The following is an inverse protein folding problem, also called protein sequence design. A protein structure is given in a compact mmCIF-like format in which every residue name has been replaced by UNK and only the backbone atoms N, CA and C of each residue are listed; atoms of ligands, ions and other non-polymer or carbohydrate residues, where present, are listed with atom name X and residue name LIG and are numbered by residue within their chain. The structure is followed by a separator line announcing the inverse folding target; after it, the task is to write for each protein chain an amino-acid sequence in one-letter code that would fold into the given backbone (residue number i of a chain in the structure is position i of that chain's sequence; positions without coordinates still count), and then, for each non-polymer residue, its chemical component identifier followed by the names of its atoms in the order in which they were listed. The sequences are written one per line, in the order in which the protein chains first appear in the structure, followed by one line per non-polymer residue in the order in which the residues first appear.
data_IF_859560598780
#
_entry.id   IF_859560598780
#
_cell.length_a   1.000
_cell.length_b   1.000
_cell.length_c   1.000
_cell.angle_alpha   90.00
_cell.angle_beta   90.00
_cell.angle_gamma   90.00
#
_symmetry.space_group_name_H-M   'P 1'
#
loop_
_entity.id
_entity.type
_entity.pdbx_description
1 polymer ?
#
# COMPACT_ATOMS: atom_id res chain seq x y z
N UNK A 1 -2.36 13.70 -3.14
CA UNK A 1 -2.79 12.29 -3.26
C UNK A 1 -4.20 12.06 -2.22
N UNK A 2 -4.62 11.45 -2.39
CA UNK A 2 -5.53 10.68 -1.24
C UNK A 2 -5.32 9.09 -0.47
N UNK A 3 -5.52 9.12 -0.04
CA UNK A 3 -4.66 7.41 0.98
C UNK A 3 -5.84 7.46 1.85
N UNK A 4 -6.98 6.23 1.52
CA UNK A 4 -8.12 5.21 2.19
C UNK A 4 -6.77 4.74 3.99
N UNK A 5 -7.99 4.79 4.55
CA UNK A 5 -7.76 3.95 5.53
C UNK A 5 -8.18 2.88 5.58
N UNK A 6 -7.96 2.37 7.46
CA UNK A 6 -9.20 0.93 7.69
C UNK A 6 -10.16 0.86 7.33
N UNK A 7 -10.65 0.27 6.58
CA UNK A 7 -12.54 -0.43 6.11
C UNK A 7 -12.15 -0.65 4.53
N UNK A 8 -11.16 -0.36 4.04
CA UNK A 8 -11.06 -0.39 2.18
C UNK A 8 -10.25 -1.58 1.52
N UNK A 9 -9.73 -2.07 2.96
CA UNK A 9 -9.18 -3.51 2.43
C UNK A 9 -10.14 -4.39 1.64
N UNK A 10 -9.84 -5.00 0.89
CA UNK A 10 -10.83 -6.42 0.26
C UNK A 10 -10.17 -7.47 -0.35
N UNK A 11 -10.10 -8.49 -0.21
CA UNK A 11 -9.48 -9.69 -0.87
C UNK A 11 -9.33 -9.52 -2.36
N UNK A 12 -8.10 -9.84 -2.62
CA UNK A 12 -7.26 -9.50 -3.95
C UNK A 12 -7.45 -8.44 -4.10
N UNK A 13 -7.22 -7.46 -3.43
CA UNK A 13 -7.07 -5.90 -3.73
C UNK A 13 -5.15 -5.36 -4.65
N UNK A 14 -4.40 -6.00 -4.19
CA UNK A 14 -3.51 -6.04 -4.98
C UNK A 14 -2.91 -7.29 -6.16
N UNK A 15 -4.71 -7.72 -6.79
CA UNK A 15 -3.94 -9.05 -7.52
C UNK A 15 -3.50 -7.88 -9.23
N UNK A 16 -2.62 -8.60 -9.97
CA UNK A 16 -1.90 -7.95 -11.11
C UNK A 16 -1.22 -6.37 -10.64
N UNK A 17 -0.76 -6.18 -10.06
CA UNK A 17 0.31 -5.45 -9.49
C UNK A 17 1.38 -5.93 -8.91
N UNK A 18 1.41 -7.09 -8.32
CA UNK A 18 3.06 -7.62 -8.20
C UNK A 18 3.54 -7.84 -9.71
N UNK A 19 2.97 -7.90 -10.77
CA UNK A 19 4.09 -7.87 -11.93
C UNK A 19 4.78 -6.41 -12.39
N UNK A 20 4.51 -5.50 -11.61
CA UNK A 20 4.69 -4.07 -11.73
C UNK A 20 6.40 -4.42 -10.91
N UNK A 21 7.69 -3.89 -11.48
CA UNK A 21 8.91 -4.18 -10.99
C UNK A 21 8.67 -3.27 -9.57
N UNK A 22 8.31 -2.46 -9.79
CA UNK A 22 8.46 -1.00 -8.74
C UNK A 22 7.39 -1.72 -7.36
N UNK A 23 6.09 -2.16 -7.83
CA UNK A 23 5.84 -3.18 -6.74
C UNK A 23 6.15 -4.40 -6.21
N UNK A 24 6.84 -5.08 -6.85
CA UNK A 24 7.48 -6.30 -6.67
C UNK A 24 9.09 -5.75 -5.36
N UNK A 25 9.39 -4.74 -5.85
CA UNK A 25 10.12 -4.06 -5.11
C UNK A 25 10.07 -3.57 -3.35
N UNK A 26 8.55 -3.06 -3.32
CA UNK A 26 7.37 -2.83 -2.27
C UNK A 26 7.23 -4.10 -0.97
N UNK A 27 7.05 -5.29 -1.93
CA UNK A 27 6.34 -6.38 -1.14
C UNK A 27 7.66 -7.12 -0.72
N UNK A 28 8.80 -7.16 -1.50
CA UNK A 28 10.00 -7.68 -1.26
C UNK A 28 10.57 -7.30 0.55
N UNK A 29 10.54 -5.65 0.70
CA UNK A 29 11.17 -4.92 1.16
C UNK A 29 9.93 -5.14 3.05
N UNK A 30 8.33 -5.20 2.33
CA UNK A 30 7.63 -5.83 3.27
C UNK A 30 7.53 -7.21 3.83
N UNK A 31 8.27 -7.84 3.20
CA UNK A 31 8.30 -9.22 3.29
C UNK A 31 9.78 -9.31 4.58
N UNK A 32 10.46 -8.86 4.02
CA UNK A 32 11.71 -8.74 4.15
C UNK A 32 11.74 -8.10 6.21
N UNK A 33 10.50 -7.04 6.19
CA UNK A 33 10.82 -6.48 7.41
C UNK A 33 9.89 -7.46 8.13
N UNK A 34 8.85 -7.72 8.03
CA UNK A 34 7.35 -8.32 8.61
C UNK A 34 7.83 -9.82 9.07
N UNK A 35 8.82 -10.03 8.25
CA UNK A 35 8.56 -11.85 8.24
C UNK A 35 7.67 -12.56 7.43
N UNK A 36 7.33 -11.96 6.63
CA UNK A 36 5.31 -12.87 6.10
C UNK A 36 5.11 -12.18 4.36
N UNK A 37 4.61 -12.79 3.69
CA UNK A 37 4.31 -12.27 2.26
C UNK A 37 2.45 -11.68 2.16
N UNK A 38 2.96 -10.29 2.14
CA UNK A 38 1.63 -9.43 2.28
C UNK A 38 0.73 -9.94 1.15
N UNK A 39 1.52 -10.20 0.14
CA UNK A 39 0.40 -10.18 -1.51
C UNK A 39 0.18 -11.83 -1.05
N UNK A 40 0.21 -12.83 -0.64
CA UNK A 40 -0.06 -14.10 -0.35
C UNK A 40 -1.36 -13.70 0.75
N UNK A 41 -1.13 -12.69 2.10
CA UNK A 41 -1.70 -12.31 2.77
C UNK A 41 -3.07 -11.89 1.87
N UNK A 42 -3.34 -11.22 0.91
CA UNK A 42 -4.07 -10.21 0.42
C UNK A 42 -4.76 -11.18 -0.22
N UNK A 43 -4.33 -12.30 -1.03
CA UNK A 43 -4.67 -13.04 -1.92
C UNK A 43 -5.05 -14.17 -1.56
N UNK A 44 -5.49 -14.78 -0.82
CA UNK A 44 -5.45 -16.18 0.48
C UNK A 44 -6.60 -15.79 1.39
N UNK A 45 -6.17 -14.28 1.62
CA UNK A 45 -7.11 -14.32 3.25
C UNK A 45 -8.72 -13.97 2.85
N UNK A 46 -9.59 -14.41 3.45
CA UNK A 46 -10.95 -13.74 3.67
C UNK A 46 -10.68 -12.62 4.41
N UNK A 47 -11.98 -11.55 3.66
CA UNK A 47 -12.35 -10.24 4.32
C UNK A 47 -12.76 -10.26 5.93
N UNK A 48 -12.97 -11.25 6.54
CA UNK A 48 -13.41 -11.39 8.00
C UNK A 48 -11.49 -11.50 8.17
N UNK A 49 -10.60 -12.00 8.17
CA UNK A 49 -9.25 -12.12 7.85
C UNK A 49 -8.94 -11.01 7.76
N UNK A 50 -9.04 -9.90 6.75
CA UNK A 50 -8.45 -8.72 6.38
C UNK A 50 -8.61 -8.08 7.10
N UNK A 51 -9.89 -7.78 7.98
CA UNK A 51 -10.47 -6.71 8.54
C UNK A 51 -10.09 -6.98 9.91
N UNK A 52 -9.36 -7.73 10.16
CA UNK A 52 -8.25 -8.01 12.20
C UNK A 52 -7.54 -6.60 11.70
N UNK A 53 -7.40 -5.75 12.82
CA UNK A 53 -6.64 -5.15 13.14
C UNK A 53 -5.19 -4.78 12.44
N UNK A 54 -4.21 -6.19 13.44
CA UNK A 54 -3.38 -6.12 12.73
C UNK A 54 -2.54 -6.85 11.33
N UNK A 55 -3.65 -7.19 10.47
CA UNK A 55 -3.75 -7.74 9.16
C UNK A 55 -4.17 -5.98 8.74
N UNK A 56 -5.35 -5.67 8.86
CA UNK A 56 -5.83 -4.22 7.83
C UNK A 56 -4.71 -2.75 7.84
N UNK A 57 -3.93 -2.94 9.15
CA UNK A 57 -3.34 -2.37 9.04
C UNK A 57 -1.69 -1.81 7.94
N UNK A 58 -1.31 -3.09 8.04
CA UNK A 58 0.06 -3.41 7.04
C UNK A 58 -0.64 -3.51 5.21
N UNK A 59 -1.90 -4.18 5.36
CA UNK A 59 -2.41 -4.27 4.08
C UNK A 59 -2.88 -3.08 3.66
N UNK A 60 -3.51 -2.57 4.18
CA UNK A 60 -3.77 -0.82 3.74
C UNK A 60 -2.87 -0.28 3.51
N UNK A 61 -1.78 0.02 4.62
CA UNK A 61 -0.48 0.44 4.20
C UNK A 61 0.52 0.05 2.85
N UNK A 62 1.09 -1.23 2.48
CA UNK A 62 1.70 -1.52 1.85
C UNK A 62 0.75 -1.51 0.36
N UNK A 63 -0.60 -1.78 0.33
CA UNK A 63 -1.52 -1.18 -0.79
C UNK A 63 -1.46 -0.22 -1.28
N UNK A 64 -1.48 0.97 -0.21
CA UNK A 64 -1.42 1.99 -0.43
C UNK A 64 -0.05 2.44 -1.51
N UNK A 65 1.29 1.99 -1.14
CA UNK A 65 2.63 2.41 -1.23
C UNK A 65 2.39 1.87 -2.67
N UNK A 66 2.57 0.71 -2.95
CA UNK A 66 1.53 -0.21 -4.43
C UNK A 66 1.29 0.65 -5.24
N UNK A 67 -0.34 1.01 -5.16
CA UNK A 67 -1.12 1.95 -5.67
C UNK A 67 -0.51 3.05 -5.90
N UNK A 68 0.61 3.55 -5.16
CA UNK A 68 1.60 4.71 -5.66
C UNK A 68 2.03 4.58 -6.72
N UNK A 69 3.22 3.18 -6.54
CA UNK A 69 4.05 2.95 -7.76
C UNK A 69 3.37 2.72 -9.17
N UNK A 70 2.22 2.11 -9.19
CA UNK A 70 1.62 1.97 -10.17
C UNK A 70 0.96 3.62 -10.83
N UNK A 71 0.55 4.51 -9.85
CA UNK A 71 0.41 5.66 -10.06
C UNK A 71 1.19 6.22 -10.85
N UNK A 72 2.90 6.10 -10.17
CA UNK A 72 3.77 6.68 -10.78
C UNK A 72 4.11 6.03 -11.99
N UNK A 73 4.20 4.94 -12.77
CA UNK A 73 4.72 4.03 -14.33
C UNK A 73 3.23 4.44 -14.89
N UNK A 74 1.97 4.62 -14.61
CA UNK A 74 0.73 5.20 -15.46
C UNK A 74 0.93 6.30 -15.76
N UNK A 75 1.07 7.65 -14.93
CA UNK A 75 0.88 8.92 -14.99
C UNK A 75 2.13 9.50 -13.94
N UNK A 76 3.35 9.54 -14.25
CA UNK A 76 4.43 9.96 -13.45
C UNK A 76 4.26 11.81 -13.12
N UNK A 77 3.92 12.61 -13.97
CA UNK A 77 3.17 13.85 -14.17
C UNK A 77 2.25 14.04 -13.10
N UNK A 78 1.48 13.38 -12.15
CA UNK A 78 0.39 13.32 -11.52
C UNK A 78 1.60 12.76 -10.04
N UNK A 79 1.92 12.58 -10.22
CA UNK A 79 2.70 12.31 -8.83
C UNK A 79 4.15 13.08 -9.01
N UNK A 80 4.33 14.07 -9.47
CA UNK A 80 5.81 14.64 -9.74
C UNK A 80 4.76 16.25 -8.97
N UNK A 81 3.82 16.37 -10.13
CA UNK A 81 3.34 17.53 -9.76
C UNK A 81 2.02 17.61 -8.91
N UNK A 82 2.14 16.62 -7.98
CA UNK A 82 1.12 16.34 -6.33
C UNK A 82 1.53 17.43 -5.64
N UNK A 83 0.93 18.90 -5.21
CA UNK A 83 1.16 19.47 -4.24
C UNK A 83 0.95 19.28 -2.69
N UNK A 84 -0.02 18.32 -2.52
CA UNK A 84 -1.01 17.57 -1.20
C UNK A 84 -0.97 16.86 -1.12
N UNK A 85 -0.57 15.78 -0.01
CA UNK A 85 -0.98 14.72 0.04
C UNK A 85 -1.96 14.66 1.37
N UNK A 86 -2.98 13.38 1.81
CA UNK A 86 -3.86 13.88 2.75
C UNK A 86 -4.02 12.06 2.87
N UNK A 87 -4.27 11.91 4.13
CA UNK A 87 -4.95 10.28 4.49
C UNK A 87 -6.13 10.41 5.58
N UNK A 88 -6.74 9.20 5.48
CA UNK A 88 -8.04 9.49 6.20
C UNK A 88 -7.46 8.08 7.35
N UNK A 89 -7.40 8.42 8.60
CA UNK A 89 -6.92 8.22 9.78
C UNK A 89 -5.44 7.21 8.98
N UNK A 90 -5.35 5.85 9.44
CA UNK A 90 -4.38 5.16 9.04
C UNK A 90 -4.07 5.73 7.95
N UNK A 91 -4.71 5.54 6.84
CA UNK A 91 -3.95 6.43 5.69
C UNK A 91 -3.24 7.98 5.58
N UNK A 92 -2.96 8.56 7.13
CA UNK A 92 -2.12 9.66 6.88
C UNK A 92 -0.84 8.68 6.72
N UNK A 93 -0.75 7.73 7.75
CA UNK A 93 0.71 6.89 7.69
C UNK A 93 1.44 7.05 6.05
N UNK A 94 0.40 6.48 5.11
CA UNK A 94 0.74 6.08 3.99
C UNK A 94 1.28 7.68 3.61
N UNK A 95 0.23 8.52 3.58
CA UNK A 95 0.29 9.66 2.73
C UNK A 95 1.35 10.64 3.83
N UNK A 96 2.00 10.32 4.83
CA UNK A 96 3.02 11.05 5.30
C UNK A 96 4.56 9.75 4.73
N UNK A 97 4.19 8.54 4.45
CA UNK A 97 5.95 8.19 3.55
C UNK A 97 5.68 8.30 2.20
N UNK A 98 4.38 8.98 1.87
CA UNK A 98 4.65 9.05 0.26
C UNK A 98 4.80 10.67 0.14
N UNK A 99 4.76 11.39 0.90
CA UNK A 99 5.54 12.88 1.09
C UNK A 99 6.83 12.79 1.93
N UNK A 100 7.47 11.72 1.72
CA UNK A 100 8.90 11.77 2.32
C UNK A 100 8.89 12.26 3.42
N UNK A 101 8.11 12.12 4.35
CA UNK A 101 8.43 12.62 6.17
C UNK A 101 9.35 11.77 6.79
N UNK A 102 8.99 10.50 6.20
CA UNK A 102 10.06 9.00 6.74
C UNK A 102 9.79 7.99 5.75
N UNK A 103 10.61 7.32 5.93
CA UNK A 103 10.54 6.07 4.62
C UNK A 103 9.64 4.91 4.56
N UNK A 104 10.05 4.07 4.36
CA UNK A 104 8.88 2.76 3.80
C UNK A 104 9.59 1.69 5.00
N UNK A 105 10.74 1.73 5.19
CA UNK A 105 10.83 1.21 6.41
C UNK A 105 11.19 1.75 7.93
#
# INVERSE_FOLDING_TARGET
LLFPGHGSQYPQMMKGLQDLPAVKDILSKAEAILGYDVLALCMESSLEELNRIEKAHVVMFVGSMAGLEKLRQEREEAVVRCQAVAGLSLGELAALCAAGVFGFE
#
